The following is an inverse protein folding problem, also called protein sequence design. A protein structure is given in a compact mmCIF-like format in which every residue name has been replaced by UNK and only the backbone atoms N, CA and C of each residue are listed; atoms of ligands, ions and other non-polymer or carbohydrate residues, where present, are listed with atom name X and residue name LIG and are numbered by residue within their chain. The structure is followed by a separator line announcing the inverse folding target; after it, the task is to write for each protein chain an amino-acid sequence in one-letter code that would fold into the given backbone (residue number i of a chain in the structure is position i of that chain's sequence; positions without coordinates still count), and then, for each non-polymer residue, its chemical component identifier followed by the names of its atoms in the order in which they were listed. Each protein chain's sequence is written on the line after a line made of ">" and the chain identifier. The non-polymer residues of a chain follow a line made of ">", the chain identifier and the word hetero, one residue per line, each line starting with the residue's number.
data_IF_244959561889
#
_entry.id   IF_244959561889
#
_cell.length_a   1.000
_cell.length_b   1.000
_cell.length_c   1.000
_cell.angle_alpha   90.00
_cell.angle_beta   90.00
_cell.angle_gamma   90.00
#
_symmetry.space_group_name_H-M   'P 1'
#
loop_
_entity.id
_entity.type
_entity.pdbx_description
1 polymer ?
#
# COMPACT_ATOMS: atom_id res chain seq x y z
N UNK A 1 13.42 7.85 -7.67
CA UNK A 1 13.46 8.99 -6.40
C UNK A 1 12.29 8.84 -5.92
N UNK A 2 10.46 8.56 -6.65
CA UNK A 2 9.57 7.99 -5.96
C UNK A 2 9.30 7.37 -4.97
N UNK A 3 10.16 5.93 -5.11
CA UNK A 3 10.15 4.74 -4.41
C UNK A 3 10.50 5.09 -2.72
N UNK A 4 11.64 5.88 -2.98
CA UNK A 4 12.19 6.43 -1.41
C UNK A 4 11.30 6.99 -0.87
N UNK A 5 10.61 8.56 -1.30
CA UNK A 5 9.60 9.34 -0.66
C UNK A 5 8.46 8.22 -0.47
N UNK A 6 7.64 7.63 -0.89
CA UNK A 6 6.83 6.79 -0.64
C UNK A 6 6.60 5.75 0.83
N UNK A 7 8.59 5.15 0.62
CA UNK A 7 8.94 4.53 2.19
C UNK A 7 8.91 5.33 3.14
N UNK A 8 9.61 6.08 3.43
CA UNK A 8 9.50 7.18 4.07
C UNK A 8 8.33 7.50 4.78
N UNK A 9 7.07 7.19 3.73
CA UNK A 9 5.73 8.16 3.80
C UNK A 9 5.58 6.64 5.00
N UNK A 10 5.32 5.43 4.09
CA UNK A 10 4.95 4.24 4.86
C UNK A 10 5.27 4.13 6.16
N UNK A 11 6.70 4.26 6.39
CA UNK A 11 7.64 4.31 7.68
C UNK A 11 7.23 5.17 9.16
N UNK A 12 6.75 6.20 8.27
CA UNK A 12 5.68 7.35 9.29
C UNK A 12 4.27 6.81 9.81
N UNK A 13 3.41 6.18 8.61
CA UNK A 13 2.10 6.23 8.86
C UNK A 13 2.07 4.80 9.82
N UNK A 14 2.75 3.72 9.20
CA UNK A 14 2.41 2.71 10.49
C UNK A 14 2.30 2.09 11.48
N UNK A 15 3.16 3.29 12.51
CA UNK A 15 3.12 3.19 13.60
C UNK A 15 2.37 4.40 14.60
N UNK A 16 1.24 4.79 13.28
CA UNK A 16 0.48 5.25 13.80
C UNK A 16 -1.18 4.54 13.77
N UNK A 17 -0.94 3.59 13.11
CA UNK A 17 -2.12 2.41 12.50
C UNK A 17 -2.43 1.57 14.17
N UNK A 18 -3.78 1.83 14.16
CA UNK A 18 -4.16 0.72 15.35
C UNK A 18 -4.04 -0.27 15.06
N UNK A 19 -3.45 -0.83 15.43
CA UNK A 19 -3.32 -2.39 15.59
C UNK A 19 -4.16 -3.83 15.69
N UNK A 20 -4.59 -4.69 15.31
CA UNK A 20 -4.06 -4.79 13.99
C UNK A 20 -4.48 -4.02 12.81
N UNK A 21 -4.05 -3.41 11.64
CA UNK A 21 -4.51 -3.52 10.43
C UNK A 21 -3.84 -4.19 9.50
N UNK A 22 -4.65 -4.02 7.95
CA UNK A 22 -4.77 -4.56 6.62
C UNK A 22 -3.49 -3.84 5.84
N UNK A 23 -3.00 -4.31 4.57
CA UNK A 23 -2.11 -3.17 3.74
C UNK A 23 -2.95 -2.17 2.91
N UNK A 24 -4.62 -2.59 3.25
CA UNK A 24 -5.77 -1.94 2.32
C UNK A 24 -5.46 -0.67 3.32
N UNK A 25 -6.12 -0.79 4.71
CA UNK A 25 -6.22 -0.10 5.55
C UNK A 25 -4.93 1.22 5.11
N UNK A 26 -3.54 0.68 5.45
CA UNK A 26 -2.38 1.68 4.97
C UNK A 26 -2.73 2.21 3.67
N UNK A 27 -3.18 1.83 2.80
CA UNK A 27 -2.69 2.31 1.26
C UNK A 27 -4.52 3.50 1.38
N UNK A 28 -5.55 3.26 1.94
CA UNK A 28 -6.55 4.12 1.98
C UNK A 28 -5.64 5.20 2.88
N UNK A 29 -5.09 4.84 3.83
CA UNK A 29 -4.26 6.11 4.66
C UNK A 29 -3.78 6.96 4.31
N UNK A 30 -2.84 6.20 2.94
CA UNK A 30 -1.58 6.97 2.43
C UNK A 30 -2.23 8.05 0.71
N UNK A 31 -3.33 7.22 0.65
CA UNK A 31 -4.47 8.15 -0.24
C UNK A 31 -5.26 9.26 0.42
N UNK A 32 -5.75 8.79 1.55
CA UNK A 32 -6.05 10.52 1.81
C UNK A 32 -5.20 11.33 2.06
N UNK A 33 -4.47 10.88 2.81
CA UNK A 33 -3.09 12.08 3.60
C UNK A 33 -2.20 12.48 2.70
N UNK A 34 -1.68 11.66 1.71
CA UNK A 34 -0.96 11.76 1.15
C UNK A 34 -0.89 11.31 -0.69
N UNK A 35 -2.06 11.74 -1.35
CA UNK A 35 -2.93 11.74 -2.24
C UNK A 35 -1.67 12.01 -3.97
N UNK A 36 -0.86 13.35 -3.69
CA UNK A 36 0.24 13.28 -4.38
C UNK A 36 1.56 12.22 -4.69
N UNK A 37 1.73 12.36 -3.61
CA UNK A 37 2.71 10.82 -3.04
C UNK A 37 2.26 9.83 -3.52
N UNK A 38 0.83 9.45 -3.32
CA UNK A 38 0.46 8.34 -3.84
C UNK A 38 0.60 7.99 -5.96
N UNK A 39 -0.17 9.01 -5.93
CA UNK A 39 -0.75 9.04 -7.64
C UNK A 39 1.46 8.78 -8.11
N UNK A 40 2.36 9.74 -7.88
CA UNK A 40 3.75 9.70 -8.14
C UNK A 40 4.29 8.60 -8.31
N UNK A 41 3.78 7.47 -7.29
CA UNK A 41 4.27 6.05 -6.96
C UNK A 41 3.33 5.24 -7.88
N UNK A 42 2.28 5.60 -7.87
CA UNK A 42 1.13 4.82 -9.12
C UNK A 42 1.45 5.29 -10.95
N UNK A 43 1.61 6.04 -11.02
CA UNK A 43 2.64 6.60 -12.50
C UNK A 43 3.99 6.00 -12.49
N UNK A 44 4.48 6.05 -11.43
CA UNK A 44 6.01 5.61 -11.31
C UNK A 44 5.90 3.82 -12.38
N UNK A 45 4.87 2.67 -12.34
CA UNK A 45 4.32 1.91 -12.94
C UNK A 45 3.80 2.23 -14.62
N UNK A 46 3.60 3.17 -14.64
CA UNK A 46 3.07 3.53 -16.29
C UNK A 46 3.91 2.80 -17.03
N UNK A 47 3.27 2.23 -18.35
CA UNK A 47 4.15 1.30 -19.07
C UNK A 47 2.46 1.46 -20.58
N UNK A 48 3.21 1.34 -21.51
CA UNK A 48 2.08 2.01 -22.66
C UNK A 48 0.80 0.92 -22.63
N UNK A 49 1.05 -0.39 -22.18
CA UNK A 49 -0.01 -1.18 -21.98
C UNK A 49 -0.84 -1.31 -21.17
N UNK A 50 -0.58 -0.49 -20.26
CA UNK A 50 -1.18 -0.70 -18.59
C UNK A 50 -2.29 0.27 -18.34
N UNK A 51 -3.60 0.13 -18.04
CA UNK A 51 -4.58 0.73 -17.79
C UNK A 51 -4.02 1.29 -15.99
N UNK A 52 -5.06 2.21 -15.22
CA UNK A 52 -4.75 3.06 -14.03
C UNK A 52 -4.85 1.15 -13.15
N UNK A 53 -5.88 1.06 -13.23
CA UNK A 53 -6.29 -0.29 -12.58
C UNK A 53 -4.70 -1.18 -12.49
N UNK A 54 -3.96 -1.47 -12.99
CA UNK A 54 -2.63 -2.33 -13.19
C UNK A 54 -1.99 -1.47 -12.26
N UNK A 55 -1.53 -0.43 -12.87
CA UNK A 55 -0.54 0.65 -11.94
C UNK A 55 -0.80 0.05 -10.58
N UNK A 56 -2.20 0.91 -9.84
CA UNK A 56 -2.37 0.24 -8.98
C UNK A 56 -2.50 -0.74 -7.77
N UNK A 57 -2.84 -2.02 -8.72
CA UNK A 57 -2.57 -3.32 -8.59
C UNK A 57 -1.17 -3.58 -8.25
N UNK A 58 -0.35 -2.76 -9.14
CA UNK A 58 1.18 -3.07 -8.57
C UNK A 58 2.01 -2.36 -7.50
N UNK A 59 1.48 -0.97 -7.24
CA UNK A 59 1.76 -0.03 -6.24
C UNK A 59 1.49 -0.79 -5.11
N UNK A 60 0.12 -1.31 -4.84
CA UNK A 60 -0.32 -2.03 -3.62
C UNK A 60 0.46 -3.13 -3.56
N UNK A 61 0.80 -3.98 -4.47
CA UNK A 61 2.04 -5.68 -4.11
C UNK A 61 2.78 -4.58 -3.50
N UNK A 62 3.62 -3.77 -3.98
CA UNK A 62 4.94 -3.49 -4.24
C UNK A 62 4.94 -2.93 -2.19
N UNK A 63 4.25 -2.45 -1.84
CA UNK A 63 3.81 -1.70 -0.71
C UNK A 63 3.81 -2.80 0.36
N UNK A 64 3.16 -3.95 -0.10
CA UNK A 64 2.89 -5.14 0.65
C UNK A 64 4.09 -5.54 0.87
N UNK A 65 4.69 -6.04 -0.38
CA UNK A 65 6.32 -6.50 -0.09
C UNK A 65 7.30 -5.82 0.70
N UNK A 66 7.28 -3.95 0.75
CA UNK A 66 8.20 -3.35 1.37
C UNK A 66 8.18 -3.60 2.91
N UNK A 67 6.41 -3.63 3.28
CA UNK A 67 6.56 -3.89 4.90
C UNK A 67 6.83 -5.55 5.30
N UNK A 68 6.59 -6.22 4.17
CA UNK A 68 6.94 -7.51 4.88
C UNK A 68 8.25 -7.79 4.80
N UNK A 69 9.34 -6.81 4.19
CA UNK A 69 10.65 -6.88 4.08
C UNK A 69 11.28 -6.21 5.27
N UNK A 70 10.18 -5.19 5.86
CA UNK A 70 10.61 -4.50 7.02
C UNK A 70 9.87 -4.66 8.34
N UNK A 71 9.25 -5.66 8.30
CA UNK A 71 8.87 -5.80 9.49
C UNK A 71 9.23 -5.63 10.95
N UNK A 72 10.62 -5.99 11.08
CA UNK A 72 11.34 -6.07 12.31
C UNK A 72 11.50 -4.16 12.33
N UNK A 73 11.86 -3.43 11.48
CA UNK A 73 11.74 -2.22 11.61
C UNK A 73 10.93 -1.29 11.69
N UNK A 74 9.45 -1.86 11.35
CA UNK A 74 8.34 -1.05 11.70
C UNK A 74 7.43 -1.62 12.95
N UNK A 75 8.23 -3.00 13.76
CA UNK A 75 8.13 -3.12 15.00
C UNK A 75 6.50 -3.62 14.68
N UNK A 76 6.47 -4.63 13.73
CA UNK A 76 5.18 -4.96 12.96
C UNK A 76 4.87 -7.03 13.22
N UNK A 77 4.42 -7.67 12.69
CA UNK A 77 4.42 -8.87 12.59
C UNK A 77 3.42 -9.55 11.27
N UNK A 78 3.70 -10.14 10.40
CA UNK A 78 3.09 -10.60 9.76
C UNK A 78 1.72 -11.76 10.05
N UNK A 79 0.32 -11.43 9.96
CA UNK A 79 -0.49 -12.19 10.48
C UNK A 79 -1.20 -13.23 9.68
N UNK A 80 -2.34 -13.22 9.29
CA UNK A 80 -3.67 -13.91 8.47
C UNK A 80 -3.48 -12.99 7.25
N UNK A 81 -3.67 -13.56 6.02
CA UNK A 81 -4.21 -12.94 4.65
C UNK A 81 -5.71 -13.12 5.24
N UNK A 82 -6.74 -12.12 4.77
CA UNK A 82 -7.74 -11.70 4.58
C UNK A 82 -8.91 -11.17 3.72
N UNK A 83 -10.05 -12.19 3.14
CA UNK A 83 -10.40 -11.49 1.82
C UNK A 83 -10.84 -10.57 1.71
N UNK A 84 -10.78 -9.59 1.51
CA UNK A 84 -10.93 -8.07 1.16
C UNK A 84 -10.63 -7.56 -0.27
N UNK A 85 -12.16 -7.10 -0.61
CA UNK A 85 -12.14 -6.75 -2.07
C UNK A 85 -12.28 -5.07 -2.60
N UNK A 86 -11.94 -4.10 -1.63
CA UNK A 86 -11.68 -3.23 -2.07
C UNK A 86 -10.95 -2.40 -1.25
N UNK A 87 -10.59 -1.07 -1.79
CA UNK A 87 -9.35 0.15 -0.88
C UNK A 87 -10.56 1.57 -1.23
N UNK A 88 -10.88 1.63 -0.44
CA UNK A 88 -11.49 3.21 -0.77
C UNK A 88 -10.65 4.42 -1.37
N UNK A 89 -10.76 4.92 -2.28
CA UNK A 89 -9.89 5.93 -3.52
C UNK A 89 -9.12 4.81 -4.45
N UNK A 90 -9.23 3.77 -4.57
CA UNK A 90 -8.63 3.31 -5.77
C UNK A 90 -9.78 3.75 -6.70
N UNK A 91 -9.17 3.86 -8.33
CA UNK A 91 -10.00 3.77 -9.46
C UNK A 91 -10.91 2.64 -9.53
N UNK A 92 -10.01 1.49 -9.78
CA UNK A 92 -10.09 0.32 -10.90
C UNK A 92 -9.79 -1.22 -9.97
N UNK A 93 -8.92 -0.54 -9.18
CA UNK A 93 -8.43 -2.00 -8.56
C UNK A 93 -9.11 -2.45 -6.85
N UNK A 94 -9.68 -3.98 -7.50
CA UNK A 94 -10.23 -4.62 -6.99
C UNK A 94 -9.34 -5.82 -6.76
N UNK A 95 -9.12 -6.21 -5.31
CA UNK A 95 -7.80 -6.96 -4.84
C UNK A 95 -9.24 -8.55 -4.05
N UNK A 96 -8.34 -9.04 -4.04
CA UNK A 96 -9.16 -10.48 -3.70
C UNK A 96 -9.12 -10.83 -2.40
N UNK A 97 -7.52 -10.47 -1.78
CA UNK A 97 -7.02 -10.96 -0.23
C UNK A 97 -6.00 -9.48 0.12
N UNK A 98 -5.78 -9.37 1.16
CA UNK A 98 -4.87 -8.47 1.85
C UNK A 98 -4.57 -8.97 2.82
N UNK A 99 -3.27 -8.44 3.22
CA UNK A 99 -2.29 -9.25 4.57
C UNK A 99 -2.35 -8.28 5.52
N UNK A 100 -2.78 -8.85 7.00
CA UNK A 100 -2.96 -8.45 8.12
C UNK A 100 -1.59 -7.68 9.04
N UNK A 101 -1.43 -7.20 9.53
CA UNK A 101 -0.55 -7.21 10.09
C UNK A 101 -0.98 -6.56 11.50
N UNK A 102 0.15 -7.24 12.46
CA UNK A 102 0.18 -7.22 13.75
C UNK A 102 1.34 -6.01 14.92
#
# INVERSE_FOLDING_TARGET
>A
MAINVISNTIDNIVPTLQRPFTTHNLVERLIANHQTEWNNFVMSYRQANRGIRHQEQIAVTQIGRYIGRNTGKLGIRRGRTLPDNTIIGLIEHNPIQTTEWL
#
